data_IF_596495248106
#
_entry.id   IF_596495248106
#
_cell.length_a   1.000
_cell.length_b   1.000
_cell.length_c   1.000
_cell.angle_alpha   90.00
_cell.angle_beta   90.00
_cell.angle_gamma   90.00
#
_symmetry.space_group_name_H-M   'P 1'
#
loop_
_entity.id
_entity.type
_entity.pdbx_description
1 polymer ?
#
# COMPACT_ATOMS: atom_id res chain seq x y z
N UNK A 1 -12.65 -9.90 6.07
CA UNK A 1 -11.44 -10.83 7.07
C UNK A 1 -10.87 -11.68 6.04
N UNK A 2 -9.55 -12.07 6.68
CA UNK A 2 -9.01 -13.06 5.71
C UNK A 2 -8.51 -13.82 6.57
N UNK A 3 -8.61 -15.18 6.62
CA UNK A 3 -7.80 -15.81 7.61
C UNK A 3 -6.94 -16.97 7.00
N UNK A 4 -5.43 -17.12 7.62
CA UNK A 4 -4.62 -17.86 6.41
C UNK A 4 -4.32 -19.31 7.60
N UNK A 5 -3.55 -20.46 7.06
CA UNK A 5 -3.22 -20.52 5.75
C UNK A 5 -3.71 -20.59 4.40
N UNK A 6 -5.24 -20.51 4.31
CA UNK A 6 -5.76 -21.04 3.15
C UNK A 6 -5.90 -19.41 2.67
N UNK A 7 -6.12 -18.52 2.93
CA UNK A 7 -5.83 -16.84 2.34
C UNK A 7 -7.29 -16.76 2.09
N UNK A 8 -8.28 -17.50 2.97
CA UNK A 8 -9.66 -17.37 2.54
C UNK A 8 -10.40 -16.21 3.07
N UNK A 9 -10.70 -15.65 2.37
CA UNK A 9 -11.37 -14.07 2.14
C UNK A 9 -13.21 -14.35 2.36
N UNK A 10 -13.25 -14.03 3.92
CA UNK A 10 -14.82 -13.59 4.26
C UNK A 10 -15.02 -12.05 3.80
N UNK A 11 -16.17 -11.97 3.62
CA UNK A 11 -16.86 -10.76 3.08
C UNK A 11 -17.80 -10.10 3.56
N UNK A 12 -18.14 -9.17 3.90
CA UNK A 12 -19.57 -9.17 4.91
C UNK A 12 -19.70 -9.70 6.23
N UNK A 13 -18.80 -9.86 6.75
CA UNK A 13 -18.94 -10.50 7.90
C UNK A 13 -19.54 -9.71 8.93
N UNK A 14 -20.20 -10.16 10.19
CA UNK A 14 -20.82 -9.37 11.02
C UNK A 14 -20.44 -10.00 11.95
N UNK A 15 -20.47 -9.76 13.56
CA UNK A 15 -20.67 -10.12 14.77
C UNK A 15 -21.21 -11.32 14.86
N UNK A 16 -22.36 -11.48 14.77
CA UNK A 16 -23.08 -12.59 14.93
C UNK A 16 -22.09 -14.23 13.91
N UNK A 17 -21.45 -14.10 12.51
CA UNK A 17 -20.96 -14.93 12.08
C UNK A 17 -19.91 -15.80 12.65
N UNK A 18 -19.16 -14.85 13.40
CA UNK A 18 -17.68 -14.89 14.21
C UNK A 18 -18.05 -16.61 15.01
N UNK A 19 -18.81 -16.96 15.87
CA UNK A 19 -18.84 -18.21 16.26
C UNK A 19 -19.07 -19.59 15.16
N UNK A 20 -19.72 -19.18 14.36
CA UNK A 20 -19.46 -19.99 13.29
C UNK A 20 -18.01 -20.26 12.74
N UNK A 21 -17.75 -18.81 11.86
CA UNK A 21 -16.07 -19.22 11.73
C UNK A 21 -15.03 -19.93 12.38
N UNK A 22 -15.16 -19.25 13.56
CA UNK A 22 -13.95 -20.08 14.84
C UNK A 22 -14.32 -21.44 14.71
N UNK A 23 -15.52 -21.76 14.56
CA UNK A 23 -16.12 -23.59 15.34
C UNK A 23 -16.20 -24.24 14.00
N UNK A 24 -16.04 -23.94 12.93
CA UNK A 24 -16.40 -24.38 11.41
C UNK A 24 -14.52 -24.46 11.04
N UNK A 25 -14.47 -23.45 10.89
CA UNK A 25 -12.73 -22.89 9.79
C UNK A 25 -11.83 -22.97 11.03
N UNK A 26 -11.47 -22.10 12.03
CA UNK A 26 -10.63 -22.47 12.55
C UNK A 26 -10.09 -23.19 13.15
N UNK A 27 -11.39 -24.45 13.86
CA UNK A 27 -11.35 -25.44 14.84
C UNK A 27 -11.46 -27.11 13.95
N UNK A 28 -12.41 -26.87 13.19
CA UNK A 28 -11.92 -28.13 12.23
C UNK A 28 -11.99 -28.14 10.90
N UNK A 29 -11.41 -26.84 10.37
CA UNK A 29 -11.25 -27.02 8.53
C UNK A 29 -11.89 -26.70 8.13
N UNK A 30 -12.85 -26.77 8.22
CA UNK A 30 -13.95 -26.69 7.23
C UNK A 30 -14.66 -24.91 7.58
N UNK A 31 -14.23 -24.43 6.09
CA UNK A 31 -14.66 -23.40 5.48
C UNK A 31 -15.94 -23.09 5.51
N UNK A 32 -16.60 -22.07 6.04
CA UNK A 32 -18.35 -21.48 5.65
C UNK A 32 -18.31 -20.79 4.58
N UNK A 33 -18.78 -21.25 3.87
CA UNK A 33 -18.77 -20.86 1.91
C UNK A 33 -20.17 -19.73 1.92
N UNK A 34 -20.57 -19.80 2.72
CA UNK A 34 -22.16 -19.09 2.35
C UNK A 34 -21.15 -17.26 2.87
N UNK A 35 -20.21 -17.25 3.05
CA UNK A 35 -19.39 -16.34 3.80
C UNK A 35 -18.43 -15.82 3.07
N UNK A 36 -18.17 -16.71 2.13
CA UNK A 36 -16.95 -16.42 1.60
C UNK A 36 -17.26 -15.56 -0.02
N UNK A 37 -16.09 -14.41 -0.05
CA UNK A 37 -16.21 -14.17 -1.33
C UNK A 37 -16.44 -14.63 -2.79
N UNK A 38 -17.65 -14.99 -3.12
CA UNK A 38 -17.92 -15.60 -4.37
C UNK A 38 -16.97 -15.83 -5.36
N UNK A 39 -16.08 -14.73 -5.88
CA UNK A 39 -15.19 -14.81 -6.75
C UNK A 39 -13.82 -15.66 -6.52
N UNK A 40 -13.66 -15.77 -4.94
CA UNK A 40 -12.67 -16.76 -4.49
C UNK A 40 -13.15 -18.06 -4.53
N UNK A 41 -14.44 -18.43 -4.78
CA UNK A 41 -14.94 -19.80 -4.63
C UNK A 41 -14.84 -20.73 -6.48
N UNK A 42 -13.85 -21.66 -6.09
CA UNK A 42 -13.78 -22.87 -7.27
C UNK A 42 -14.12 -23.49 -7.24
N UNK A 43 -14.85 -24.79 -7.91
CA UNK A 43 -15.16 -26.12 -7.65
C UNK A 43 -14.34 -26.93 -7.01
N UNK A 44 -13.67 -26.58 -6.18
CA UNK A 44 -12.17 -27.49 -5.28
C UNK A 44 -11.26 -26.59 -4.69
N UNK A 45 -11.16 -25.51 -4.97
CA UNK A 45 -10.48 -24.66 -4.27
C UNK A 45 -10.62 -23.16 -3.75
N UNK A 46 -10.09 -22.42 -2.88
CA UNK A 46 -10.22 -21.21 -2.70
C UNK A 46 -9.23 -20.76 -3.42
N UNK A 47 -9.26 -19.44 -4.34
CA UNK A 47 -8.47 -18.88 -4.89
C UNK A 47 -8.07 -17.34 -3.67
N UNK A 48 -6.75 -17.29 -3.65
CA UNK A 48 -5.75 -15.85 -3.46
C UNK A 48 -7.33 -14.43 -3.77
N UNK A 49 -7.00 -14.17 -3.02
CA UNK A 49 -7.86 -12.56 -2.90
C UNK A 49 -6.82 -11.70 -4.52
N UNK A 50 -6.40 -12.31 -4.31
CA UNK A 50 -4.80 -11.29 -5.91
C UNK A 50 -5.84 -11.95 -6.92
N UNK A 51 -6.13 -13.29 -7.08
CA UNK A 51 -6.48 -13.61 -8.65
C UNK A 51 -8.18 -13.35 -8.99
N UNK A 52 -8.81 -12.78 -8.24
CA UNK A 52 -10.13 -11.96 -8.29
C UNK A 52 -10.00 -11.37 -9.67
N UNK A 53 -10.87 -11.11 -10.63
CA UNK A 53 -11.37 -10.07 -11.51
C UNK A 53 -10.85 -9.17 -11.63
N UNK A 54 -11.44 -8.33 -9.90
CA UNK A 54 -10.99 -6.72 -9.80
C UNK A 54 -9.40 -6.72 -9.51
N UNK A 55 -8.84 -7.35 -8.68
CA UNK A 55 -7.42 -7.28 -8.24
C UNK A 55 -6.57 -7.76 -8.98
N UNK A 56 -6.55 -9.28 -9.84
CA UNK A 56 -5.25 -9.45 -10.97
C UNK A 56 -5.37 -8.55 -12.03
N UNK A 57 -5.61 -7.52 -12.44
CA UNK A 57 -5.46 -6.61 -13.55
C UNK A 57 -4.86 -5.78 -13.17
N UNK A 58 -4.91 -5.53 -11.85
CA UNK A 58 -3.93 -3.70 -10.97
C UNK A 58 -2.58 -4.41 -10.89
N UNK A 59 -1.90 -3.01 -11.69
CA UNK A 59 -0.38 -2.28 -10.91
C UNK A 59 -0.31 -1.93 -10.09
N UNK A 60 -0.22 -2.33 -8.61
CA UNK A 60 -0.26 -1.65 -7.08
C UNK A 60 1.17 -1.44 -6.94
N UNK A 61 1.59 -0.26 -7.31
CA UNK A 61 2.49 0.35 -6.83
C UNK A 61 2.98 0.74 -5.56
N UNK A 62 2.20 1.98 -5.57
CA UNK A 62 1.76 2.62 -4.04
C UNK A 62 1.32 1.92 -3.44
N UNK A 63 0.10 1.00 -3.24
CA UNK A 63 -0.85 0.68 -2.62
C UNK A 63 0.01 -1.26 -2.48
N UNK A 64 1.18 -1.28 -2.53
CA UNK A 64 1.36 -2.95 -2.48
C UNK A 64 1.49 -4.21 -1.64
N UNK A 65 1.36 -2.63 -0.43
CA UNK A 65 1.32 -2.98 1.01
C UNK A 65 0.18 -3.33 1.94
N UNK A 66 -0.31 -2.65 1.43
CA UNK A 66 -2.37 -1.94 2.25
C UNK A 66 -2.91 -3.13 2.00
N UNK A 67 -3.27 -3.50 2.78
CA UNK A 67 -3.82 -4.81 3.20
C UNK A 67 -3.23 -6.09 3.36
N UNK A 68 -1.81 -6.08 3.55
CA UNK A 68 -0.93 -6.94 3.60
C UNK A 68 -0.09 -7.40 4.27
N UNK A 69 0.77 -6.16 5.43
CA UNK A 69 0.75 -5.81 6.40
C UNK A 69 -0.17 -5.24 7.63
N UNK A 70 0.75 -5.84 8.89
CA UNK A 70 0.16 -4.73 9.92
C UNK A 70 0.51 -3.50 9.31
N UNK A 71 0.04 -2.46 9.46
CA UNK A 71 0.27 -1.06 9.20
C UNK A 71 1.38 -0.27 10.61
N UNK A 72 1.25 -0.91 11.88
CA UNK A 72 1.52 -0.42 12.65
C UNK A 72 2.70 -1.02 13.44
N UNK A 73 2.96 -2.12 12.59
CA UNK A 73 4.25 -3.08 12.80
C UNK A 73 5.38 -3.42 11.67
N UNK A 74 6.28 -2.08 11.92
CA UNK A 74 7.56 -2.05 11.59
C UNK A 74 8.37 -3.26 10.86
N UNK A 75 8.49 -4.08 11.56
CA UNK A 75 8.98 -5.53 11.28
C UNK A 75 8.14 -5.80 9.40
N UNK A 76 7.09 -6.00 9.65
CA UNK A 76 6.40 -6.59 8.44
C UNK A 76 6.79 -5.58 6.94
N UNK A 77 6.88 -4.29 7.94
CA UNK A 77 7.46 -3.13 6.86
C UNK A 77 8.23 -3.66 6.11
N UNK A 78 9.36 -3.81 6.76
CA UNK A 78 10.97 -3.91 6.69
C UNK A 78 10.89 -5.37 6.07
N UNK A 79 10.27 -6.52 6.38
CA UNK A 79 10.14 -7.63 5.69
C UNK A 79 9.75 -8.06 4.42
N UNK A 80 9.25 -6.40 4.29
CA UNK A 80 8.50 -6.45 2.38
C UNK A 80 9.53 -5.13 1.81
N UNK A 81 10.62 -4.98 2.10
CA UNK A 81 11.37 -4.40 1.66
C UNK A 81 11.25 -2.81 2.37
N UNK A 82 10.56 -2.55 3.20
CA UNK A 82 10.31 -0.84 3.65
C UNK A 82 11.96 -0.62 4.16
N UNK A 83 11.72 0.38 4.42
CA UNK A 83 13.54 1.73 4.23
C UNK A 83 14.61 1.17 3.45
N UNK A 84 14.73 0.05 2.72
CA UNK A 84 15.46 -0.48 1.55
C UNK A 84 16.22 0.39 1.01
N UNK A 85 15.14 1.28 0.43
CA UNK A 85 15.62 2.68 -0.51
C UNK A 85 16.16 3.77 0.27
N UNK A 86 15.65 4.22 1.70
CA UNK A 86 16.33 4.95 2.60
C UNK A 86 17.96 4.68 3.08
N UNK A 87 17.62 3.37 3.35
CA UNK A 87 18.77 2.98 3.36
C UNK A 87 20.55 2.88 2.60
N UNK A 88 19.55 3.09 1.19
CA UNK A 88 20.76 3.06 0.31
C UNK A 88 20.93 4.52 -0.46
N UNK A 89 19.71 5.46 0.19
CA UNK A 89 20.13 6.96 -0.04
C UNK A 89 21.25 7.35 0.66
N UNK A 90 21.02 6.97 1.79
CA UNK A 90 21.72 7.28 3.37
C UNK A 90 23.34 7.28 3.44
N UNK A 91 23.52 6.08 2.74
CA UNK A 91 24.71 5.59 2.59
C UNK A 91 25.27 5.88 1.39
N UNK A 92 25.12 5.80 0.05
CA UNK A 92 25.67 5.79 -1.05
C UNK A 92 25.26 6.62 -1.99
N UNK A 93 24.70 7.86 -1.74
CA UNK A 93 23.85 8.56 -2.90
C UNK A 93 24.71 10.10 -2.74
N UNK A 94 24.38 10.76 -3.09
CA UNK A 94 24.38 12.81 -3.05
C UNK A 94 22.88 12.93 -3.36
N UNK A 95 22.46 14.08 -2.98
CA UNK A 95 21.29 14.64 -2.75
C UNK A 95 21.17 14.67 -4.40
N UNK A 96 21.89 15.37 -4.94
CA UNK A 96 22.27 15.26 -6.80
C UNK A 96 21.63 13.91 -7.08
N UNK A 97 22.33 12.85 -6.91
CA UNK A 97 22.19 11.60 -7.16
C UNK A 97 20.42 11.27 -7.06
N UNK A 98 19.92 11.48 -5.96
CA UNK A 98 18.82 11.25 -5.90
C UNK A 98 17.69 12.11 -6.75
N UNK A 99 18.21 13.16 -6.59
CA UNK A 99 16.63 14.01 -7.84
C UNK A 99 17.35 13.26 -8.78
N UNK A 100 18.46 13.18 -9.36
CA UNK A 100 18.66 12.15 -11.08
C UNK A 100 17.49 11.31 -11.38
N UNK A 101 17.43 10.07 -10.00
CA UNK A 101 16.52 9.20 -9.87
C UNK A 101 15.78 9.69 -10.48
N UNK A 102 15.05 10.50 -9.75
CA UNK A 102 13.16 11.21 -9.44
C UNK A 102 13.11 11.75 -11.26
N UNK A 103 14.33 12.55 -11.60
CA UNK A 103 14.22 12.48 -13.02
C UNK A 103 13.75 12.22 -14.13
N UNK A 104 15.02 10.47 -13.89
CA UNK A 104 15.37 9.59 -14.77
C UNK A 104 13.44 8.52 -14.76
N UNK A 105 13.31 8.34 -13.73
CA UNK A 105 11.73 8.12 -13.11
C UNK A 105 10.45 8.68 -14.07
N UNK A 106 10.39 9.94 -14.62
CA UNK A 106 9.83 10.52 -14.91
C UNK A 106 8.24 10.41 -14.08
N UNK A 107 8.18 10.59 -12.75
CA UNK A 107 7.51 10.98 -11.79
C UNK A 107 6.72 12.76 -11.59
N UNK A 108 5.38 12.54 -11.87
CA UNK A 108 4.71 13.36 -11.73
C UNK A 108 3.51 13.60 -10.39
N UNK A 109 3.79 14.79 -9.92
CA UNK A 109 2.66 15.42 -9.04
C UNK A 109 1.40 14.72 -9.06
N UNK A 110 0.83 14.23 -7.61
CA UNK A 110 -0.46 13.07 -8.07
C UNK A 110 -1.90 14.13 -7.77
N UNK A 111 -1.56 14.90 -7.01
CA UNK A 111 -2.36 16.00 -6.34
C UNK A 111 -2.91 16.77 -7.50
N UNK A 112 -2.83 16.13 -8.81
CA UNK A 112 -3.57 16.65 -9.99
C UNK A 112 -2.83 17.55 -10.95
N UNK A 113 -2.16 18.84 -10.08
CA UNK A 113 -1.40 20.02 -11.18
C UNK A 113 -0.08 18.71 -12.13
N UNK A 114 0.10 17.88 -12.17
CA UNK A 114 0.69 16.86 -12.99
C UNK A 114 2.53 17.50 -13.25
N UNK A 115 2.70 18.39 -12.20
CA UNK A 115 4.16 18.87 -12.51
C UNK A 115 5.33 18.08 -11.96
N UNK A 116 5.95 17.82 -13.25
CA UNK A 116 7.70 17.41 -12.93
C UNK A 116 8.39 17.32 -11.31
N UNK A 117 7.85 15.74 -10.63
CA UNK A 117 8.54 15.86 -8.79
C UNK A 117 9.87 16.19 -9.17
N UNK A 118 11.15 15.76 -9.89
CA UNK A 118 12.25 15.57 -10.15
C UNK A 118 12.62 17.44 -10.40
N UNK A 119 11.95 17.81 -11.01
CA UNK A 119 12.14 19.31 -11.11
C UNK A 119 12.07 19.83 -10.22
N UNK A 120 10.81 19.68 -9.48
CA UNK A 120 10.38 20.49 -8.24
C UNK A 120 11.37 20.62 -7.51
N UNK A 121 11.94 19.42 -7.42
CA UNK A 121 13.31 19.01 -5.92
C UNK A 121 14.57 20.05 -6.44
N UNK A 122 15.01 19.22 -7.68
CA UNK A 122 15.95 20.56 -8.22
C UNK A 122 16.11 22.36 -8.23
N UNK A 123 14.88 22.62 -8.28
CA UNK A 123 14.42 23.47 -8.13
C UNK A 123 14.43 24.34 -6.14
N UNK A 124 13.68 23.20 -5.79
CA UNK A 124 14.15 23.53 -4.03
C UNK A 124 15.27 23.69 -3.97
N UNK A 125 16.86 22.75 -4.48
CA UNK A 125 17.65 22.57 -4.31
C UNK A 125 18.74 23.49 -4.55
N UNK A 126 18.33 24.20 -5.75
CA UNK A 126 19.33 25.40 -6.05
C UNK A 126 18.46 26.61 -6.11
N UNK A 127 17.12 26.83 -6.00
CA UNK A 127 16.56 28.13 -5.97
C UNK A 127 17.35 29.51 -4.47
N UNK A 128 17.60 28.65 -3.58
CA UNK A 128 18.27 28.74 -2.16
C UNK A 128 19.14 27.94 -1.80
N UNK A 129 20.71 27.85 -2.54
CA UNK A 129 21.76 26.89 -2.46
C UNK A 129 21.83 27.29 -0.63
N UNK A 130 22.64 28.17 -0.31
CA UNK A 130 23.08 28.62 0.60
C UNK A 130 21.44 28.69 2.03
N UNK A 131 20.28 28.42 1.83
CA UNK A 131 19.61 28.41 2.74
C UNK A 131 19.76 27.14 4.09
N UNK A 132 19.73 28.31 5.11
CA UNK A 132 20.10 27.67 6.67
C UNK A 132 19.10 26.89 6.84
N UNK A 133 17.68 26.78 6.67
CA UNK A 133 16.71 25.83 6.60
C UNK A 133 16.12 25.44 5.37
N UNK A 134 15.93 24.65 5.06
CA UNK A 134 14.65 23.81 3.97
C UNK A 134 13.49 22.93 4.99
N UNK A 135 12.22 23.02 4.12
CA UNK A 135 11.28 22.50 4.65
C UNK A 135 10.64 21.09 3.38
N UNK A 136 10.32 19.99 3.70
CA UNK A 136 9.17 19.21 3.11
C UNK A 136 8.07 18.90 3.92
N UNK A 137 6.55 19.52 2.89
CA UNK A 137 5.58 19.54 3.27
C UNK A 137 4.62 18.26 2.69
N UNK A 138 4.19 17.30 3.03
CA UNK A 138 3.25 16.41 2.84
C UNK A 138 1.89 17.41 2.45
N UNK A 139 1.09 16.96 1.80
CA UNK A 139 -0.43 17.24 1.84
C UNK A 139 -1.14 16.88 1.61
N UNK A 140 -1.92 16.20 2.79
CA UNK A 140 -2.77 15.21 3.14
C UNK A 140 -4.14 15.85 3.32
N UNK A 141 -4.34 16.77 2.68
CA UNK A 141 -5.51 17.31 2.97
C UNK A 141 -6.98 16.55 2.11
N UNK A 142 -6.69 15.87 1.47
CA UNK A 142 -7.71 15.01 0.04
C UNK A 142 -8.87 15.46 0.33
N UNK A 143 -9.39 16.36 -0.12
CA UNK A 143 -10.77 16.89 0.03
C UNK A 143 -11.62 16.90 -1.12
N UNK A 144 -11.07 16.23 -2.12
CA UNK A 144 -11.87 15.96 -3.28
C UNK A 144 -13.00 15.28 -3.11
N UNK A 145 -14.37 14.80 -3.39
CA UNK A 145 -14.94 14.00 -3.18
C UNK A 145 -14.93 12.84 -3.96
N UNK A 146 -14.69 11.70 -2.92
CA UNK A 146 -14.50 10.24 -3.64
C UNK A 146 -13.00 10.13 -3.82
N UNK A 147 -12.25 10.66 -3.15
CA UNK A 147 -10.83 10.36 -3.10
C UNK A 147 -10.54 10.02 -1.83
N UNK A 148 -9.38 9.10 -1.80
CA UNK A 148 -9.53 8.30 -0.04
C UNK A 148 -7.69 7.85 -0.93
N UNK A 149 -6.77 7.90 -1.80
CA UNK A 149 -5.64 7.46 -2.28
C UNK A 149 -4.97 8.07 -0.95
N UNK A 150 -4.77 9.09 -0.52
CA UNK A 150 -3.81 9.64 0.76
C UNK A 150 -4.34 8.25 1.51
N UNK A 151 -5.55 8.81 2.20
CA UNK A 151 -6.32 7.94 3.45
C UNK A 151 -5.46 6.25 3.39
N UNK A 152 -5.60 5.84 2.18
CA UNK A 152 -5.25 4.01 1.97
C UNK A 152 -3.71 4.07 2.24
N UNK A 153 -3.18 5.12 2.11
CA UNK A 153 -2.05 4.91 2.50
C UNK A 153 -1.32 4.92 3.56
N UNK A 154 -1.85 6.40 4.17
CA UNK A 154 -1.53 6.59 5.90
C UNK A 154 -1.94 5.92 6.78
N UNK A 155 -3.30 5.12 6.54
CA UNK A 155 -3.96 3.76 7.19
C UNK A 155 -3.37 2.63 7.14
N UNK A 156 -2.89 2.55 5.70
CA UNK A 156 -2.55 0.82 5.23
C UNK A 156 -0.88 0.40 5.29
N UNK A 157 -0.18 1.52 4.76
CA UNK A 157 1.39 2.32 4.66
C UNK A 157 2.37 3.03 5.21
N UNK A 158 2.05 3.53 6.62
CA UNK A 158 2.47 4.62 7.07
C UNK A 158 4.11 4.25 7.04
#
# INVERSE_FOLDING_TARGET
>A
MIVYPEGTFYSMVKEEDIAEIVSEHLLKGRIVTRLVYDETVAENEIKSLKETDFYKKQHRIALRNCGVINPECIDEYIGRNGYEALGKVLKTMTPDDVIQVILDSGLRGRGGGGFPTGKKWQLARNLVKDADQKYVCCNADEGDPGAFMDRSVLEGDP
#
